data_IF_696686123363
#
_entry.id   IF_696686123363
#
_cell.length_a   1.000
_cell.length_b   1.000
_cell.length_c   1.000
_cell.angle_alpha   90.00
_cell.angle_beta   90.00
_cell.angle_gamma   90.00
#
_symmetry.space_group_name_H-M   'P 1'
#
loop_
_entity.id
_entity.type
_entity.pdbx_description
1 polymer ?
#
# COMPACT_ATOMS: atom_id res chain seq x y z
N UNK A 1 -20.31 4.99 -6.40
CA UNK A 1 -20.15 6.13 -7.34
C UNK A 1 -20.60 5.42 -8.77
N UNK A 2 -19.91 4.59 -9.75
CA UNK A 2 -20.60 4.52 -11.27
C UNK A 2 -21.54 3.92 -11.56
N UNK A 3 -22.31 3.23 -10.53
CA UNK A 3 -23.54 3.03 -10.64
C UNK A 3 -24.65 3.94 -9.80
N UNK A 4 -24.03 4.53 -8.92
CA UNK A 4 -25.21 5.93 -8.55
C UNK A 4 -25.73 7.48 -9.98
N UNK A 5 -24.04 6.98 -10.34
CA UNK A 5 -24.22 8.09 -11.80
C UNK A 5 -24.60 7.28 -12.66
N UNK A 6 -25.04 5.88 -12.82
CA UNK A 6 -25.52 5.36 -13.94
C UNK A 6 -24.42 5.04 -14.91
N UNK A 7 -23.33 4.81 -14.85
CA UNK A 7 -22.25 5.08 -15.49
C UNK A 7 -21.60 3.35 -15.26
N UNK A 8 -21.90 2.04 -15.35
CA UNK A 8 -21.65 1.32 -14.72
C UNK A 8 -20.76 0.39 -15.90
N UNK A 9 -20.71 0.90 -16.95
CA UNK A 9 -20.25 -0.33 -18.44
C UNK A 9 -18.96 0.92 -18.70
N UNK A 10 -18.85 1.98 -18.02
CA UNK A 10 -17.48 2.24 -18.18
C UNK A 10 -16.22 1.70 -18.30
N UNK A 11 -15.21 1.29 -18.91
CA UNK A 11 -14.16 0.54 -18.62
C UNK A 11 -13.28 0.77 -17.28
N UNK A 12 -13.26 -0.07 -16.56
CA UNK A 12 -12.37 -0.48 -15.33
C UNK A 12 -11.34 -1.41 -15.43
N UNK A 13 -10.03 -0.53 -15.08
CA UNK A 13 -8.69 -1.38 -14.92
C UNK A 13 -8.35 -0.78 -13.89
N UNK A 14 -7.22 -2.25 -13.39
CA UNK A 14 -7.12 -2.38 -12.04
C UNK A 14 -5.66 -2.59 -12.11
N UNK A 15 -4.59 -2.01 -11.25
CA UNK A 15 -2.95 -2.18 -11.04
C UNK A 15 -2.73 -2.21 -9.63
N UNK A 16 -2.00 -2.69 -9.02
CA UNK A 16 -1.24 -3.27 -7.78
C UNK A 16 -0.76 -1.48 -7.59
N UNK A 17 -0.11 -1.16 -8.49
CA UNK A 17 0.80 -0.04 -8.49
C UNK A 17 -0.41 1.41 -7.78
N UNK A 18 -1.79 1.12 -8.16
CA UNK A 18 -2.71 2.04 -7.74
C UNK A 18 -2.63 1.84 -5.86
N UNK A 19 -2.40 0.44 -5.46
CA UNK A 19 -2.81 0.34 -4.00
C UNK A 19 -2.54 1.34 -3.38
N UNK A 20 -3.29 1.30 -2.09
CA UNK A 20 -2.54 2.43 -1.12
C UNK A 20 -1.15 1.86 -0.62
N UNK A 21 -0.25 3.11 -0.06
CA UNK A 21 0.66 2.77 1.25
C UNK A 21 0.67 1.41 1.96
N UNK A 22 1.89 0.95 1.36
CA UNK A 22 1.82 -0.78 2.60
C UNK A 22 2.12 -0.35 3.62
N UNK A 23 1.87 -0.27 4.60
CA UNK A 23 2.30 0.27 6.22
C UNK A 23 2.78 -0.66 6.92
N UNK A 24 3.25 -2.09 6.57
CA UNK A 24 4.11 -2.42 6.86
C UNK A 24 3.93 -4.03 8.24
N UNK A 25 4.79 -3.52 8.61
CA UNK A 25 4.54 -4.03 10.34
C UNK A 25 3.42 -3.43 11.32
N UNK A 26 2.93 -2.28 10.72
CA UNK A 26 1.78 -1.35 11.43
C UNK A 26 0.51 -2.05 10.67
N UNK A 27 0.45 -2.83 9.75
CA UNK A 27 -1.13 -3.42 9.54
C UNK A 27 -1.83 -4.64 10.12
N UNK A 28 -3.42 -3.94 10.05
CA UNK A 28 -3.72 -3.89 11.49
C UNK A 28 -3.83 -3.75 12.56
N UNK A 29 -3.00 -2.75 13.05
CA UNK A 29 -2.60 -1.61 14.64
C UNK A 29 -3.32 -0.55 14.31
N UNK A 30 -3.87 -0.55 15.40
CA UNK A 30 -5.04 0.80 15.78
C UNK A 30 -3.70 2.29 15.85
N UNK A 31 -4.37 3.33 16.10
CA UNK A 31 -3.17 4.02 16.21
C UNK A 31 -2.80 4.29 17.77
N UNK A 32 -3.49 4.01 18.95
CA UNK A 32 -3.32 4.17 20.27
C UNK A 32 -2.14 3.02 20.62
N UNK A 33 -2.65 1.40 20.07
CA UNK A 33 -2.15 0.20 20.26
C UNK A 33 -0.36 0.56 19.50
N UNK A 34 -0.51 1.08 18.13
CA UNK A 34 0.85 1.72 17.79
C UNK A 34 1.81 2.82 18.62
N UNK A 35 0.39 3.70 18.71
CA UNK A 35 1.29 4.71 19.93
C UNK A 35 2.55 4.02 21.15
N UNK A 36 1.52 2.93 21.60
CA UNK A 36 1.97 2.36 23.02
C UNK A 36 2.77 1.74 22.43
N UNK A 37 2.62 1.10 21.50
CA UNK A 37 4.18 0.08 21.16
C UNK A 37 5.76 0.80 20.61
N UNK A 38 5.35 2.38 19.67
CA UNK A 38 6.52 2.19 19.54
C UNK A 38 6.46 4.14 19.67
N UNK A 39 5.82 4.70 20.29
CA UNK A 39 5.37 5.74 21.37
C UNK A 39 5.01 6.79 19.72
N UNK A 40 4.42 8.09 20.77
CA UNK A 40 3.17 8.66 20.11
C UNK A 40 4.44 9.57 18.92
N UNK A 41 5.94 10.12 19.03
CA UNK A 41 6.89 10.61 18.00
C UNK A 41 6.96 10.46 17.22
N UNK A 42 7.12 8.83 16.84
CA UNK A 42 7.56 8.12 16.32
C UNK A 42 6.51 7.99 15.29
N UNK A 43 4.95 7.93 15.60
CA UNK A 43 3.59 7.07 15.07
C UNK A 43 3.37 8.69 14.34
N UNK A 44 4.11 9.79 14.81
CA UNK A 44 3.32 11.28 13.97
C UNK A 44 4.42 11.13 12.88
N UNK A 45 5.90 11.02 13.25
CA UNK A 45 6.39 10.90 11.85
C UNK A 45 6.10 9.88 10.86
N UNK A 46 5.69 8.52 11.53
CA UNK A 46 5.64 7.37 10.11
C UNK A 46 3.85 8.21 9.07
N UNK A 47 3.53 9.02 10.27
CA UNK A 47 2.02 9.47 9.32
C UNK A 47 2.48 11.03 8.57
N UNK A 48 3.44 11.38 8.83
CA UNK A 48 3.41 13.05 8.14
C UNK A 48 4.93 13.19 7.38
N UNK A 49 5.91 12.17 7.40
CA UNK A 49 6.99 12.28 6.98
C UNK A 49 6.47 11.66 5.33
N UNK A 50 7.87 12.57 4.40
CA UNK A 50 6.91 11.87 3.09
C UNK A 50 8.43 10.23 2.43
N UNK A 51 9.45 10.11 3.35
CA UNK A 51 10.37 9.45 3.00
C UNK A 51 10.88 8.26 4.42
N UNK A 52 10.17 8.44 5.04
CA UNK A 52 10.34 7.77 6.66
C UNK A 52 9.28 6.77 6.06
N UNK A 53 9.96 5.49 5.79
CA UNK A 53 8.83 3.86 6.10
C UNK A 53 8.40 3.75 7.38
N UNK A 54 7.43 3.04 7.68
CA UNK A 54 7.00 2.02 8.93
C UNK A 54 7.98 1.09 9.07
N UNK A 55 8.23 0.25 10.00
CA UNK A 55 8.79 -0.84 9.49
C UNK A 55 7.90 -1.83 8.77
N UNK A 56 9.31 -3.01 8.11
CA UNK A 56 8.90 -4.37 7.60
C UNK A 56 7.63 -4.97 8.13
N UNK A 57 6.87 -5.40 7.25
CA UNK A 57 5.98 -6.40 7.46
C UNK A 57 6.76 -7.76 7.26
N UNK A 58 7.16 -8.40 8.49
CA UNK A 58 8.04 -9.82 8.89
C UNK A 58 7.00 -10.97 8.15
N UNK A 59 7.26 -12.38 7.88
CA UNK A 59 6.44 -13.23 7.41
C UNK A 59 6.21 -14.01 8.64
N UNK A 60 6.26 -13.86 9.93
CA UNK A 60 5.61 -14.31 11.14
C UNK A 60 4.21 -12.94 11.54
N UNK A 61 4.20 -12.28 10.73
CA UNK A 61 3.00 -11.55 11.34
C UNK A 61 1.60 -11.38 10.29
N UNK A 62 0.90 -11.50 11.16
CA UNK A 62 -0.77 -12.32 11.28
C UNK A 62 -1.52 -11.74 10.22
N UNK A 63 -0.90 -11.40 9.12
CA UNK A 63 -1.30 -10.39 7.91
C UNK A 63 -0.66 -11.16 7.12
N UNK A 64 0.42 -11.32 7.05
CA UNK A 64 1.80 -11.93 5.83
C UNK A 64 1.32 -12.86 4.84
N UNK A 65 0.84 -13.68 5.24
CA UNK A 65 0.11 -14.85 4.12
C UNK A 65 -1.13 -14.60 3.56
N UNK A 66 -1.91 -13.39 4.04
CA UNK A 66 -3.11 -12.73 3.50
C UNK A 66 -2.85 -11.99 2.15
N UNK A 67 -1.65 -11.31 2.77
CA UNK A 67 -1.54 -10.13 1.36
C UNK A 67 -0.61 -10.97 0.92
N UNK A 68 0.43 -11.95 0.87
CA UNK A 68 1.35 -12.26 -0.20
C UNK A 68 0.86 -13.31 -0.93
N UNK A 69 -0.14 -13.72 -0.62
CA UNK A 69 -0.81 -15.28 -1.31
C UNK A 69 -1.99 -14.88 -1.84
N UNK A 70 -2.46 -13.58 -1.69
CA UNK A 70 -3.83 -13.21 -2.41
C UNK A 70 -3.70 -13.54 -3.78
N UNK A 71 -4.79 -14.27 -4.11
CA UNK A 71 -4.70 -14.52 -5.88
C UNK A 71 -5.09 -13.17 -6.47
N UNK A 72 -5.66 -11.74 -6.18
CA UNK A 72 -5.42 -11.08 -6.61
C UNK A 72 -3.79 -10.49 -6.83
N UNK A 73 -2.71 -10.71 -6.68
CA UNK A 73 -1.09 -10.93 -6.70
C UNK A 73 -0.85 -11.65 -7.92
N UNK A 74 -1.63 -12.43 -8.48
CA UNK A 74 -1.08 -13.53 -9.17
C UNK A 74 -0.05 -13.24 -10.48
N UNK A 75 -0.63 -12.02 -11.23
CA UNK A 75 0.10 -11.63 -12.34
C UNK A 75 0.89 -10.62 -12.09
N UNK A 76 1.68 -10.40 -10.48
CA UNK A 76 2.17 -9.14 -10.11
C UNK A 76 2.00 -8.52 -9.00
N UNK A 77 2.83 -7.53 -8.23
CA UNK A 77 3.92 -7.70 -8.72
C UNK A 77 5.07 -8.62 -8.42
N UNK A 78 6.19 -8.79 -9.26
CA UNK A 78 7.63 -9.76 -8.62
C UNK A 78 7.60 -9.82 -7.16
N UNK A 79 8.19 -10.50 -6.71
CA UNK A 79 8.72 -10.83 -5.28
C UNK A 79 9.66 -9.60 -5.07
N UNK A 80 10.47 -9.50 -5.98
CA UNK A 80 11.37 -7.85 -5.97
C UNK A 80 10.97 -6.86 -5.74
N UNK A 81 8.95 -6.40 -6.21
CA UNK A 81 8.75 -5.46 -6.39
C UNK A 81 7.82 -4.79 -5.15
N UNK A 82 7.18 -6.51 -4.81
CA UNK A 82 5.89 -6.73 -3.87
C UNK A 82 6.31 -6.00 -2.54
N UNK A 83 6.06 -4.73 -2.12
CA UNK A 83 6.06 -3.66 -1.06
C UNK A 83 6.50 -4.63 0.16
N UNK A 84 7.74 -5.10 1.63
CA UNK A 84 7.21 -5.26 3.26
C UNK A 84 6.35 -3.79 3.53
N UNK A 85 7.27 -2.70 2.78
CA UNK A 85 6.68 -1.23 3.64
C UNK A 85 6.70 0.00 2.50
N UNK A 86 6.02 1.15 2.80
CA UNK A 86 6.35 2.01 2.03
C UNK A 86 6.77 2.81 2.56
N UNK A 87 7.17 4.42 2.43
CA UNK A 87 7.25 6.07 2.01
C UNK A 87 6.31 5.87 1.31
N UNK A 88 5.47 7.40 1.60
CA UNK A 88 5.39 8.51 0.56
C UNK A 88 5.97 8.25 -0.53
N UNK A 89 7.44 8.47 -0.71
CA UNK A 89 8.51 8.69 -1.73
C UNK A 89 8.45 6.94 -2.36
N UNK A 90 8.33 6.18 -1.79
CA UNK A 90 8.57 4.58 -2.19
C UNK A 90 6.93 4.64 -3.27
N UNK A 91 5.51 5.04 -2.44
CA UNK A 91 4.50 4.86 -3.45
C UNK A 91 4.49 5.47 -4.25
N UNK A 92 4.94 6.77 -4.43
CA UNK A 92 5.11 7.39 -5.89
C UNK A 92 5.82 6.81 -6.61
N UNK A 93 7.32 6.21 -6.20
CA UNK A 93 8.12 5.72 -7.02
C UNK A 93 7.34 4.21 -7.77
N UNK A 94 6.33 3.87 -7.15
CA UNK A 94 5.77 2.56 -7.94
C UNK A 94 4.96 3.22 -8.52
N UNK A 95 4.15 3.59 -8.29
CA UNK A 95 2.69 4.54 -8.50
C UNK A 95 2.88 5.27 -10.33
N UNK A 96 3.79 6.36 -10.50
CA UNK A 96 4.52 6.93 -11.40
C UNK A 96 4.66 6.81 -12.76
N UNK A 97 5.67 4.91 -12.62
CA UNK A 97 5.08 4.30 -14.12
C UNK A 97 3.73 4.44 -14.58
N UNK A 98 3.01 3.76 -13.49
CA UNK A 98 1.63 3.34 -14.08
C UNK A 98 0.70 4.63 -14.64
N UNK A 99 1.11 5.73 -14.30
CA UNK A 99 0.43 7.05 -14.45
C UNK A 99 0.64 7.69 -15.84
N UNK A 100 2.00 7.40 -15.97
CA UNK A 100 2.76 7.54 -16.85
C UNK A 100 2.78 6.88 -18.00
N UNK A 101 2.24 5.72 -18.10
CA UNK A 101 2.74 4.60 -19.29
C UNK A 101 1.28 4.41 -19.66
N UNK A 102 -0.14 4.66 -18.54
CA UNK A 102 -1.60 3.62 -18.71
C UNK A 102 -2.17 4.90 -18.30
N UNK A 103 -1.95 5.88 -17.54
CA UNK A 103 -3.21 6.68 -17.56
C UNK A 103 -3.13 8.23 -18.30
N UNK A 104 -2.17 8.60 -18.33
CA UNK A 104 -1.58 9.95 -19.25
C UNK A 104 -1.79 9.77 -20.83
N UNK A 105 -2.10 8.63 -21.98
CA UNK A 105 -1.78 8.53 -22.95
C UNK A 105 -2.51 9.45 -23.72
#
# INVERSE_FOLDING_TARGET
ILKEIGQSDLPVEKSWRLNERHYGGLTGLNKSETAAKYGEEQVQIWRRSFDIPPPPQEPDHPYYDNIVKDPRYANGPSEAEFPKFESLKLTIQRTLPYWNDVIIP
#
